data_IF_826311042194
#
_entry.id   IF_826311042194
#
_cell.length_a   1.000
_cell.length_b   1.000
_cell.length_c   1.000
_cell.angle_alpha   90.00
_cell.angle_beta   90.00
_cell.angle_gamma   90.00
#
_symmetry.space_group_name_H-M   'P 1'
#
loop_
_entity.id
_entity.type
_entity.pdbx_description
1 polymer ?
#
# COMPACT_ATOMS: atom_id res chain seq x y z
N UNK A 1 41.55 -1.54 2.34
CA UNK A 1 40.36 -0.89 1.06
C UNK A 1 38.76 -1.50 1.59
N UNK A 2 38.35 -0.82 1.80
CA UNK A 2 36.52 -1.09 2.38
C UNK A 2 35.91 -1.33 1.39
N UNK A 3 35.60 -2.33 1.33
CA UNK A 3 34.38 -3.39 0.59
C UNK A 3 32.97 -2.21 0.80
N UNK A 4 32.37 -1.63 -0.51
CA UNK A 4 31.33 -1.17 -0.71
C UNK A 4 30.28 -2.45 -0.23
N UNK A 5 29.62 -2.79 0.89
CA UNK A 5 28.22 -3.94 0.83
C UNK A 5 26.93 -3.18 0.04
N UNK A 6 26.99 -3.33 -1.17
CA UNK A 6 25.59 -3.62 -1.76
C UNK A 6 25.06 -3.79 -0.82
N UNK A 7 23.82 -2.56 -1.07
CA UNK A 7 22.45 -3.37 -0.17
C UNK A 7 21.94 -4.11 -0.98
N UNK A 8 21.68 -5.35 -0.55
CA UNK A 8 20.91 -6.44 -0.69
C UNK A 8 19.84 -5.97 -0.88
N UNK A 9 18.83 -5.35 -1.73
CA UNK A 9 17.27 -5.60 -1.98
C UNK A 9 16.48 -6.49 -1.42
N UNK A 10 16.20 -6.35 0.01
CA UNK A 10 15.29 -7.16 0.91
C UNK A 10 14.10 -6.93 0.18
N UNK A 11 13.38 -8.03 0.07
CA UNK A 11 11.85 -7.97 -1.02
C UNK A 11 11.39 -7.37 0.85
N UNK A 12 10.35 -6.35 0.55
CA UNK A 12 9.87 -5.94 1.95
C UNK A 12 8.94 -7.56 2.78
N UNK A 13 9.33 -7.68 3.64
CA UNK A 13 8.38 -9.04 4.51
C UNK A 13 7.16 -8.16 5.24
N UNK A 14 6.61 -8.86 5.37
CA UNK A 14 4.98 -8.28 5.93
C UNK A 14 5.63 -7.79 7.65
N UNK A 15 6.91 -8.12 8.20
CA UNK A 15 7.08 -7.17 9.38
C UNK A 15 7.80 -6.17 9.08
N UNK A 16 8.00 -5.65 8.02
CA UNK A 16 8.29 -4.23 7.52
C UNK A 16 6.91 -3.11 7.33
N UNK A 17 5.71 -3.76 6.99
CA UNK A 17 4.49 -2.75 7.01
C UNK A 17 4.14 -2.68 8.39
N UNK A 18 4.01 -1.10 8.22
CA UNK A 18 3.44 -0.41 9.40
C UNK A 18 1.85 0.03 8.68
N UNK A 19 0.81 -0.17 10.21
CA UNK A 19 -0.69 0.10 10.36
C UNK A 19 -0.54 1.50 9.96
N UNK A 20 -1.70 2.10 9.54
CA UNK A 20 -2.00 3.33 9.43
C UNK A 20 -3.39 3.44 9.97
N UNK A 21 -4.18 4.32 10.75
CA UNK A 21 -5.56 4.23 11.28
C UNK A 21 -6.27 5.57 10.27
N UNK A 22 -7.03 5.64 9.36
CA UNK A 22 -7.79 6.42 8.99
C UNK A 22 -8.93 6.75 8.86
N UNK A 23 -9.72 7.91 8.79
CA UNK A 23 -10.99 8.02 9.18
C UNK A 23 -11.72 8.66 7.81
N UNK A 24 -13.02 7.92 7.46
CA UNK A 24 -13.55 7.53 6.34
C UNK A 24 -15.13 7.69 6.48
N UNK A 25 -15.89 7.79 5.40
CA UNK A 25 -17.13 7.98 5.21
C UNK A 25 -17.31 6.73 5.72
N UNK A 26 -18.69 6.23 6.70
CA UNK A 26 -19.24 4.83 6.68
C UNK A 26 -19.69 4.40 5.02
N UNK A 27 -20.25 4.70 4.59
CA UNK A 27 -20.51 4.14 3.44
C UNK A 27 -19.23 4.12 2.28
N UNK A 28 -18.52 5.01 2.09
CA UNK A 28 -17.11 4.45 1.53
C UNK A 28 -16.33 3.04 2.50
N UNK A 29 -16.23 3.00 3.63
CA UNK A 29 -15.90 1.91 4.51
C UNK A 29 -16.65 0.34 3.72
N UNK A 30 -18.02 0.92 3.57
CA UNK A 30 -19.08 -0.32 2.71
C UNK A 30 -18.30 -0.70 1.65
N UNK A 31 -18.75 0.43 0.74
CA UNK A 31 -18.27 0.12 -0.35
C UNK A 31 -16.57 -0.70 -1.06
N UNK A 32 -15.88 -0.14 0.08
CA UNK A 32 -14.69 -0.46 -0.11
C UNK A 32 -14.51 -1.94 0.18
N UNK A 33 -15.20 -2.24 1.39
CA UNK A 33 -15.48 -3.68 1.84
C UNK A 33 -16.11 -4.68 0.99
N UNK A 34 -17.17 -4.52 -0.17
CA UNK A 34 -18.24 -4.78 -1.02
C UNK A 34 -17.30 -4.89 -1.92
N UNK A 35 -16.38 -4.17 -2.67
CA UNK A 35 -15.52 -3.91 -3.72
C UNK A 35 -14.05 -5.25 -3.67
N UNK A 36 -13.82 -5.09 -2.19
CA UNK A 36 -12.15 -5.93 -1.41
C UNK A 36 -13.27 -7.71 -1.79
N UNK A 37 -14.62 -8.10 -1.68
CA UNK A 37 -15.40 -9.28 -1.66
C UNK A 37 -15.61 -9.60 -3.18
N UNK A 38 -15.82 -8.55 -4.21
CA UNK A 38 -16.34 -8.87 -5.04
C UNK A 38 -14.93 -9.13 -6.24
N UNK A 39 -13.65 -8.62 -5.64
CA UNK A 39 -12.53 -8.68 -6.26
C UNK A 39 -11.60 -9.90 -5.70
N UNK A 40 -12.54 -10.52 -4.40
CA UNK A 40 -11.69 -11.88 -4.08
C UNK A 40 -10.46 -11.33 -3.40
N UNK A 41 -9.94 -10.16 -2.94
CA UNK A 41 -8.80 -9.30 -2.11
C UNK A 41 -9.24 -9.12 -0.81
N UNK A 42 -8.45 -8.09 -0.47
CA UNK A 42 -8.64 -7.48 0.43
C UNK A 42 -8.64 -5.65 0.52
N UNK A 43 -9.87 -5.30 1.70
CA UNK A 43 -9.93 -3.84 1.58
C UNK A 43 -8.57 -2.78 1.64
N UNK A 44 -7.36 -3.67 2.21
CA UNK A 44 -5.99 -2.65 2.46
C UNK A 44 -5.60 -3.36 1.10
N UNK A 45 -5.66 -3.84 0.40
CA UNK A 45 -5.18 -4.42 -1.11
C UNK A 45 -5.65 -3.20 -2.31
N UNK A 46 -6.93 -2.96 -2.20
CA UNK A 46 -7.35 -1.69 -2.94
C UNK A 46 -6.90 -0.52 -2.51
N UNK A 47 -6.77 -0.39 -1.20
CA UNK A 47 -6.22 0.77 -0.30
C UNK A 47 -4.91 1.13 -0.79
N UNK A 48 -4.12 0.44 -0.67
CA UNK A 48 -2.41 0.16 -1.20
C UNK A 48 -2.73 0.76 -2.73
N UNK A 49 -3.38 0.08 -3.43
CA UNK A 49 -3.63 0.20 -4.85
C UNK A 49 -3.82 2.16 -5.44
N UNK A 50 -4.64 2.20 -4.74
CA UNK A 50 -5.22 3.39 -4.82
C UNK A 50 -4.38 4.66 -3.78
N UNK A 51 -4.07 4.35 -3.29
CA UNK A 51 -2.95 5.10 -2.91
C UNK A 51 -1.82 5.39 -3.58
N UNK A 52 -1.10 3.79 -3.70
CA UNK A 52 -0.08 4.06 -4.49
C UNK A 52 0.04 5.01 -5.92
N UNK A 53 -1.36 4.54 -6.42
CA UNK A 53 -1.72 5.47 -7.64
C UNK A 53 -1.66 6.94 -7.66
N UNK A 54 -2.41 7.01 -6.63
CA UNK A 54 -2.32 8.52 -6.19
C UNK A 54 -1.04 9.25 -6.19
N UNK A 55 -0.36 8.91 -5.70
CA UNK A 55 0.88 9.15 -5.13
C UNK A 55 1.77 9.62 -6.15
N UNK A 56 2.13 8.22 -6.98
CA UNK A 56 2.26 8.42 -8.75
C UNK A 56 1.77 9.44 -9.48
N UNK A 57 0.53 9.67 -9.81
CA UNK A 57 0.31 10.58 -10.53
C UNK A 57 0.58 11.73 -9.63
N UNK A 58 0.73 12.15 -8.68
CA UNK A 58 1.17 13.93 -7.93
C UNK A 58 2.48 13.81 -8.00
N UNK A 59 3.66 12.54 -8.56
CA UNK A 59 4.83 13.13 -8.46
C UNK A 59 5.80 13.10 -6.99
N UNK A 60 4.76 12.39 -6.04
CA UNK A 60 5.25 12.00 -5.36
C UNK A 60 5.62 10.76 -4.85
N UNK A 61 5.78 10.31 -5.21
CA UNK A 61 6.07 8.87 -5.02
C UNK A 61 6.93 8.31 -6.52
N UNK A 62 8.44 7.48 -6.14
CA UNK A 62 9.24 7.37 -7.55
C UNK A 62 8.64 6.18 -8.00
N UNK A 63 8.75 5.97 -9.08
CA UNK A 63 8.60 4.74 -10.25
C UNK A 63 9.71 3.80 -10.46
#
# INVERSE_FOLDING_TARGET
>A
MNERRKPGSKKPTDKERRQMLLHLDSDVIKDLKKAAVDRECSASAIANEAIDAWLKKNGLRGT
#
